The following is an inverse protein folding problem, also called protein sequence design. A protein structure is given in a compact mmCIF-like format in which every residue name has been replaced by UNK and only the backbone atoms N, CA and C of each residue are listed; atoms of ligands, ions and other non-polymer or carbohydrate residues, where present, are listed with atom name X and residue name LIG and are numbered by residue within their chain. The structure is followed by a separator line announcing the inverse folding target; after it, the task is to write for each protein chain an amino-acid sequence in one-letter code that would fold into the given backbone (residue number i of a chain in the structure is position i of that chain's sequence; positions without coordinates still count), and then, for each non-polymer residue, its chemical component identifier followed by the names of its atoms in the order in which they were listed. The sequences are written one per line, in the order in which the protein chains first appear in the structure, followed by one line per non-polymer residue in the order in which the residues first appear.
data_IF_485772878757
#
_entry.id   IF_485772878757
#
_cell.length_a   1.000
_cell.length_b   1.000
_cell.length_c   1.000
_cell.angle_alpha   90.00
_cell.angle_beta   90.00
_cell.angle_gamma   90.00
#
_symmetry.space_group_name_H-M   'P 1'
#
loop_
_entity.id
_entity.type
_entity.pdbx_description
1 polymer ?
#
# COMPACT_ATOMS: atom_id res chain seq x y z
N UNK A 1 -19.28 0.61 -21.24
CA UNK A 1 -19.48 0.66 -20.02
C UNK A 1 -17.79 0.55 -19.32
N UNK A 2 -17.97 1.36 -18.11
CA UNK A 2 -16.17 1.20 -17.68
C UNK A 2 -15.80 -0.04 -16.89
N UNK A 3 -15.70 -0.87 -17.50
CA UNK A 3 -15.40 -2.61 -17.16
C UNK A 3 -14.65 -2.17 -15.11
N UNK A 4 -15.63 -2.81 -14.25
CA UNK A 4 -15.50 -2.94 -13.14
C UNK A 4 -13.74 -4.00 -12.79
N UNK A 5 -12.49 -2.76 -13.03
CA UNK A 5 -11.68 -3.30 -13.56
C UNK A 5 -10.79 -2.72 -11.92
N UNK A 6 -9.91 -3.44 -11.08
CA UNK A 6 -9.30 -3.20 -10.13
C UNK A 6 -8.99 -1.54 -10.24
N UNK A 7 -8.57 -0.83 -9.60
CA UNK A 7 -7.63 0.44 -8.98
C UNK A 7 -6.47 -0.06 -7.95
N UNK A 8 -5.27 0.89 -8.03
CA UNK A 8 -4.57 0.43 -6.74
C UNK A 8 -4.78 2.11 -6.45
N UNK A 9 -4.90 2.11 -4.94
CA UNK A 9 -5.03 2.99 -3.97
C UNK A 9 -4.04 3.22 -3.26
N UNK A 10 -3.94 4.69 -3.01
CA UNK A 10 -3.07 4.94 -1.35
C UNK A 10 -3.89 5.28 -0.25
N UNK A 11 -3.61 4.10 0.64
CA UNK A 11 -4.42 4.35 1.46
C UNK A 11 -4.04 5.07 3.12
N UNK A 12 -4.91 5.79 3.85
CA UNK A 12 -4.06 6.24 5.15
C UNK A 12 -5.15 5.75 6.26
N UNK A 13 -4.47 4.93 7.11
CA UNK A 13 -5.16 4.45 8.13
C UNK A 13 -4.57 5.40 9.27
N UNK A 14 -5.46 5.42 10.14
CA UNK A 14 -5.26 5.87 12.04
C UNK A 14 -4.17 5.22 12.86
N UNK A 15 -2.92 6.09 12.86
CA UNK A 15 -2.04 5.19 13.85
C UNK A 15 -2.29 5.90 15.24
N UNK A 16 -1.50 5.08 15.88
CA UNK A 16 -1.39 5.54 17.41
C UNK A 16 -0.31 5.92 18.09
N UNK A 17 0.68 5.86 17.75
CA UNK A 17 1.64 6.19 17.68
C UNK A 17 2.50 7.83 17.03
N UNK A 18 3.55 8.44 17.98
CA UNK A 18 3.92 9.62 17.53
C UNK A 18 4.75 9.42 16.03
N UNK A 19 4.49 11.01 15.50
CA UNK A 19 5.39 10.72 14.19
C UNK A 19 7.17 10.77 14.23
N UNK A 20 8.21 10.19 13.53
CA UNK A 20 9.09 10.24 13.65
C UNK A 20 9.87 11.14 12.13
N UNK A 21 8.84 10.93 11.46
CA UNK A 21 9.46 11.69 9.67
C UNK A 21 9.88 13.19 10.10
N UNK A 22 10.63 14.14 9.56
CA UNK A 22 10.45 15.64 10.22
C UNK A 22 9.27 16.20 9.76
N UNK A 23 8.53 16.05 8.74
CA UNK A 23 6.99 16.55 8.04
C UNK A 23 6.49 15.95 8.67
N UNK A 24 6.01 14.77 9.29
CA UNK A 24 5.18 13.87 9.97
C UNK A 24 4.45 12.82 9.03
N UNK A 25 5.05 12.71 7.92
CA UNK A 25 4.16 12.20 6.72
C UNK A 25 3.62 10.74 7.28
N UNK A 26 4.17 10.15 8.50
CA UNK A 26 3.52 9.23 8.97
C UNK A 26 3.06 9.42 10.43
N UNK A 27 1.99 10.31 10.08
CA UNK A 27 1.33 10.51 11.13
C UNK A 27 -0.16 9.69 11.04
N UNK A 28 0.15 8.95 9.89
CA UNK A 28 -1.17 8.19 9.87
C UNK A 28 -0.07 6.86 9.25
N UNK A 29 -0.76 5.45 9.19
CA UNK A 29 0.19 4.55 8.58
C UNK A 29 -0.68 4.60 7.48
N UNK A 30 0.62 4.32 6.46
CA UNK A 30 0.48 3.67 4.82
C UNK A 30 -0.06 2.43 4.08
N UNK A 31 -0.25 2.79 3.47
CA UNK A 31 -0.58 1.27 2.50
C UNK A 31 -1.34 1.16 1.50
N UNK A 32 -0.76 -0.03 0.40
CA UNK A 32 -1.88 -0.03 -0.90
C UNK A 32 -3.00 -0.68 -1.01
N UNK A 33 -4.12 -0.30 -1.24
CA UNK A 33 -4.62 -1.47 -1.68
C UNK A 33 -5.42 -1.79 -3.29
N UNK A 34 -5.22 -2.68 -3.56
CA UNK A 34 -5.67 -3.51 -4.90
C UNK A 34 -7.17 -3.89 -4.71
N UNK A 35 -8.22 -2.90 -5.47
CA UNK A 35 -9.66 -3.35 -5.58
C UNK A 35 -10.24 -3.05 -6.32
N UNK A 36 -11.49 -3.24 -6.78
CA UNK A 36 -12.61 -2.59 -7.18
C UNK A 36 -13.09 -1.43 -7.69
N UNK A 37 -13.09 -0.84 -8.56
CA UNK A 37 -13.12 0.79 -8.71
C UNK A 37 -14.66 1.54 -8.31
N UNK A 38 -15.36 0.98 -8.66
CA UNK A 38 -16.93 0.96 -8.03
C UNK A 38 -17.39 0.79 -6.45
N UNK A 39 -17.76 1.98 -5.88
CA UNK A 39 -18.10 1.49 -4.17
C UNK A 39 -19.20 0.26 -4.59
N UNK A 40 -18.80 -1.03 -4.20
CA UNK A 40 -19.64 -1.86 -4.01
C UNK A 40 -19.87 -2.78 -2.75
N UNK A 41 -21.40 -2.46 -2.02
CA UNK A 41 -21.53 -2.67 -0.89
C UNK A 41 -20.84 -4.29 -0.56
N UNK A 42 -20.42 -4.46 0.86
CA UNK A 42 -19.28 -5.51 1.52
C UNK A 42 -18.39 -6.05 -0.05
N UNK A 43 -17.39 -4.43 -0.78
CA UNK A 43 -16.68 -4.64 -1.43
C UNK A 43 -15.55 -5.07 -0.76
N UNK A 44 -14.69 -5.93 -1.34
CA UNK A 44 -13.38 -6.41 -0.50
C UNK A 44 -12.20 -6.37 -1.56
N UNK A 45 -11.17 -5.66 -1.40
CA UNK A 45 -9.78 -5.98 -2.00
C UNK A 45 -8.70 -6.15 -0.86
N UNK A 46 -7.33 -5.83 -1.32
CA UNK A 46 -5.65 -6.76 -1.20
C UNK A 46 -5.07 -5.48 -0.55
N UNK A 47 -5.21 -5.82 0.69
CA UNK A 47 -4.01 -4.48 1.77
C UNK A 47 -2.87 -4.92 1.20
N UNK A 48 -1.50 -3.93 0.59
CA UNK A 48 -0.08 -4.38 0.91
C UNK A 48 0.37 -3.45 1.71
N UNK A 49 1.19 -3.56 2.53
CA UNK A 49 1.94 -2.85 3.28
C UNK A 49 3.57 -3.23 4.17
N UNK A 50 4.04 -2.35 4.51
CA UNK A 50 4.86 -2.66 5.48
C UNK A 50 4.92 -2.16 6.91
N UNK A 51 4.71 -3.04 7.96
CA UNK A 51 4.40 -2.71 9.65
C UNK A 51 5.30 -3.20 10.29
N UNK A 52 5.70 -2.59 11.30
CA UNK A 52 6.23 -2.91 12.05
C UNK A 52 5.76 -3.95 13.67
N UNK A 53 6.73 -4.94 13.80
CA UNK A 53 6.76 -5.85 14.73
C UNK A 53 7.90 -5.24 15.46
N UNK A 54 7.62 -5.50 17.21
CA UNK A 54 8.30 -6.17 18.20
C UNK A 54 9.35 -6.62 17.77
N UNK A 55 10.78 -7.10 18.33
CA UNK A 55 11.65 -7.86 18.14
C UNK A 55 11.59 -8.62 19.88
N UNK A 56 11.36 -9.57 19.99
CA UNK A 56 12.09 -10.32 21.10
C UNK A 56 13.61 -10.04 21.85
N UNK A 57 13.53 -9.53 22.52
CA UNK A 57 14.90 -8.72 23.01
C UNK A 57 14.56 -7.14 22.89
N UNK A 58 13.95 -6.27 22.45
CA UNK A 58 13.36 -5.19 21.98
C UNK A 58 13.89 -4.57 20.66
N UNK A 59 13.39 -3.55 20.44
CA UNK A 59 13.14 -2.74 19.42
C UNK A 59 12.10 -3.21 18.64
N UNK A 60 12.06 -2.60 17.08
CA UNK A 60 10.75 -3.52 16.20
C UNK A 60 11.88 -3.78 14.65
N UNK A 61 11.23 -4.86 13.82
CA UNK A 61 11.47 -5.13 12.67
C UNK A 61 10.12 -5.01 11.98
N UNK A 62 10.70 -4.23 10.50
CA UNK A 62 9.52 -3.95 9.21
C UNK A 62 9.19 -5.16 8.91
N UNK A 63 7.63 -5.72 8.48
CA UNK A 63 7.31 -6.59 7.85
C UNK A 63 6.16 -6.78 6.66
N UNK A 64 6.96 -6.82 5.92
CA UNK A 64 5.47 -7.12 4.38
C UNK A 64 4.48 -7.78 5.01
N UNK A 65 3.32 -7.16 4.86
CA UNK A 65 1.56 -8.55 4.99
C UNK A 65 0.72 -8.10 3.37
N UNK A 66 0.22 -8.51 2.93
CA UNK A 66 -0.52 -9.03 2.01
C UNK A 66 -2.04 -9.58 2.49
N UNK A 67 -3.01 -8.88 2.97
CA UNK A 67 -4.20 -9.37 3.46
C UNK A 67 -5.44 -8.80 2.61
N UNK A 68 -6.57 -9.35 2.66
CA UNK A 68 -7.77 -9.55 2.04
C UNK A 68 -8.25 -8.05 3.48
N UNK A 69 -9.11 -7.66 2.59
CA UNK A 69 -9.50 -6.13 3.68
C UNK A 69 -10.91 -5.86 3.07
N UNK A 70 -12.33 -5.35 3.90
CA UNK A 70 -13.23 -4.34 3.32
C UNK A 70 -12.61 -2.75 2.55
N UNK A 71 -13.74 -2.61 1.43
CA UNK A 71 -13.10 -1.62 0.89
C UNK A 71 -14.41 -0.79 1.70
N UNK A 72 -15.10 -0.72 2.40
CA UNK A 72 -16.23 -0.08 3.51
C UNK A 72 -15.79 0.78 4.13
N UNK A 73 -15.72 1.60 4.51
CA UNK A 73 -15.33 2.81 5.79
C UNK A 73 -15.05 1.76 6.75
N UNK A 74 -13.99 1.75 7.55
CA UNK A 74 -13.78 1.49 9.18
C UNK A 74 -13.31 2.21 9.82
N UNK A 75 -13.15 2.51 11.60
CA UNK A 75 -12.67 3.42 11.80
C UNK A 75 -10.95 3.76 11.80
N UNK A 76 -10.55 2.57 11.40
CA UNK A 76 -9.08 2.95 11.15
C UNK A 76 -8.91 3.55 9.48
N UNK A 77 -9.53 3.36 8.28
CA UNK A 77 -9.28 3.33 7.04
C UNK A 77 -10.39 4.85 6.85
N UNK A 78 -9.56 5.55 6.78
CA UNK A 78 -9.61 7.27 6.43
C UNK A 78 -9.66 7.65 5.33
N UNK A 79 -8.70 7.26 4.77
CA UNK A 79 -8.21 8.38 3.47
C UNK A 79 -8.44 6.60 2.54
N UNK A 80 -9.07 6.90 0.92
CA UNK A 80 -8.52 5.91 -0.22
C UNK A 80 -8.14 7.04 -1.31
N UNK A 81 -6.84 7.15 -1.83
CA UNK A 81 -6.81 7.86 -3.37
C UNK A 81 -6.48 6.93 -4.51
N UNK A 82 -7.26 7.06 -5.40
CA UNK A 82 -6.66 6.27 -6.71
C UNK A 82 -5.64 6.77 -6.90
N UNK A 83 -4.16 5.95 -7.60
CA UNK A 83 -2.55 6.13 -7.69
C UNK A 83 -2.75 6.23 -9.41
N UNK A 84 -3.89 5.14 -10.06
CA UNK A 84 -3.54 4.52 -11.20
C UNK A 84 -5.17 3.56 -11.77
N UNK A 85 -4.21 3.34 -12.55
CA UNK A 85 -5.18 2.34 -13.48
C UNK A 85 -4.76 0.87 -13.79
N UNK A 86 -4.98 -0.48 -13.27
CA UNK A 86 -4.50 -1.47 -13.61
C UNK A 86 -4.56 -1.96 -15.23
N UNK A 87 -3.54 -1.94 -15.59
CA UNK A 87 -3.54 -2.72 -17.00
C UNK A 87 -3.44 -4.58 -16.83
N UNK A 88 -2.40 -4.82 -15.76
CA UNK A 88 -1.87 -6.14 -15.59
C UNK A 88 -1.97 -6.62 -14.26
N UNK A 89 -2.86 -7.15 -13.55
CA UNK A 89 -2.93 -6.90 -12.22
C UNK A 89 -1.88 -8.10 -11.53
N UNK A 90 -1.50 -8.98 -11.77
CA UNK A 90 -0.89 -10.28 -11.50
C UNK A 90 0.83 -9.56 -11.69
N UNK A 91 0.93 -8.65 -12.90
CA UNK A 91 2.64 -7.27 -12.93
C UNK A 91 2.63 -6.68 -11.34
N UNK A 92 1.58 -5.62 -11.13
CA UNK A 92 1.25 -5.10 -10.32
C UNK A 92 1.81 -5.93 -9.10
N UNK A 93 1.26 -7.02 -8.73
CA UNK A 93 0.97 -7.35 -7.17
C UNK A 93 2.57 -8.19 -7.22
N UNK A 94 3.30 -8.95 -8.38
CA UNK A 94 4.04 -8.89 -8.11
C UNK A 94 5.43 -8.07 -7.83
N UNK A 95 5.31 -6.92 -8.44
CA UNK A 95 6.31 -5.40 -8.09
C UNK A 95 5.89 -5.33 -6.66
N UNK A 96 4.74 -5.18 -6.00
CA UNK A 96 4.22 -4.98 -4.48
C UNK A 96 5.05 -5.70 -3.40
N UNK A 97 4.81 -7.58 -4.32
CA UNK A 97 5.43 -8.57 -3.23
C UNK A 97 6.99 -7.86 -3.44
N UNK A 98 7.84 -7.90 -4.60
CA UNK A 98 8.99 -7.92 -4.45
C UNK A 98 10.07 -6.03 -3.73
N UNK A 99 8.82 -5.58 -3.65
CA UNK A 99 9.27 -3.80 -2.92
C UNK A 99 10.10 -4.45 -1.75
N UNK A 100 11.27 -4.05 -1.75
CA UNK A 100 12.11 -4.34 -0.53
C UNK A 100 11.58 -3.88 0.87
N UNK A 101 11.59 -4.77 2.07
CA UNK A 101 11.82 -4.01 3.39
C UNK A 101 13.15 -4.19 3.97
N UNK A 102 13.13 -2.79 4.30
CA UNK A 102 14.66 -2.41 4.79
C UNK A 102 15.05 -2.42 6.23
N UNK A 103 15.48 -3.54 6.44
CA UNK A 103 15.58 -3.74 8.32
C UNK A 103 16.89 -2.95 8.70
N UNK A 104 16.30 -2.05 9.59
CA UNK A 104 17.55 -1.23 10.52
C UNK A 104 18.42 -0.07 9.91
N UNK A 105 17.82 0.30 8.54
CA UNK A 105 17.53 0.93 7.81
C UNK A 105 17.11 2.53 8.75
N UNK A 106 18.27 3.59 9.45
CA UNK A 106 16.98 4.71 10.10
C UNK A 106 16.42 5.62 9.33
N UNK A 107 15.11 5.88 9.74
CA UNK A 107 13.81 6.72 9.21
C UNK A 107 12.95 5.28 8.46
N UNK A 108 13.12 4.41 7.74
CA UNK A 108 12.79 3.33 6.97
C UNK A 108 11.53 2.80 7.45
N UNK A 109 10.49 3.42 7.26
CA UNK A 109 8.56 2.82 7.68
C UNK A 109 8.01 2.38 6.33
N UNK A 110 6.41 2.56 6.78
CA UNK A 110 5.50 2.42 5.90
C UNK A 110 5.77 3.07 4.71
N UNK A 111 5.72 4.82 5.30
CA UNK A 111 5.75 5.90 3.91
C UNK A 111 7.15 5.43 3.11
N UNK A 112 7.65 4.75 4.09
CA UNK A 112 8.91 4.88 2.74
C UNK A 112 8.65 3.67 1.80
N UNK A 113 8.36 2.55 2.17
CA UNK A 113 7.50 1.01 1.86
C UNK A 113 6.62 1.72 0.67
N UNK A 114 5.90 2.25 0.77
CA UNK A 114 5.15 2.86 0.16
C UNK A 114 5.59 3.78 -1.31
N UNK A 115 6.21 4.79 -0.85
CA UNK A 115 6.67 5.15 -2.26
C UNK A 115 7.64 4.79 -3.15
N UNK A 116 8.85 3.58 -2.43
CA UNK A 116 9.54 2.64 -3.29
C UNK A 116 8.75 1.75 -4.33
N UNK A 117 7.38 1.25 -3.50
CA UNK A 117 6.41 0.75 -4.07
C UNK A 117 5.89 1.59 -5.45
N UNK A 118 5.98 2.45 -5.32
CA UNK A 118 5.15 3.78 -6.44
C UNK A 118 5.86 3.79 -7.60
N UNK A 119 7.41 4.04 -7.24
CA UNK A 119 8.36 4.38 -7.75
C UNK A 119 8.56 3.03 -8.52
N UNK A 120 8.68 1.94 -7.93
CA UNK A 120 9.05 1.00 -9.10
C UNK A 120 8.10 0.73 -10.51
N UNK A 121 6.54 0.53 -9.59
CA UNK A 121 5.08 1.17 -10.54
C UNK A 121 5.06 1.83 -11.94
N UNK A 122 5.91 3.19 -11.37
CA UNK A 122 6.10 4.43 -12.45
C UNK A 122 7.04 2.90 -13.66
N UNK A 123 8.41 3.28 -12.49
CA UNK A 123 9.13 2.31 -14.22
C UNK A 123 8.78 1.34 -14.11
N UNK A 124 8.15 0.32 -14.00
CA UNK A 124 7.64 -0.41 -15.05
C UNK A 124 6.74 -0.03 -16.49
N UNK A 125 6.14 1.21 -16.09
CA UNK A 125 5.45 1.76 -17.02
C UNK A 125 4.09 0.87 -17.67
N UNK A 126 3.47 1.53 -18.74
CA UNK A 126 2.14 1.07 -19.16
C UNK A 126 3.02 -0.05 -20.42
N UNK A 127 2.78 -1.31 -20.37
CA UNK A 127 3.11 -1.82 -21.58
C UNK A 127 2.09 -1.64 -22.68
N UNK A 128 3.15 -1.33 -23.90
CA UNK A 128 2.65 -1.05 -24.96
C UNK A 128 1.73 -2.25 -25.75
N UNK A 129 0.29 -2.44 -25.88
CA UNK A 129 -0.46 -3.07 -26.54
C UNK A 129 -0.19 -3.18 -27.96
N UNK A 130 1.48 -3.27 -28.59
CA UNK A 130 1.87 -3.58 -29.92
C UNK A 130 1.88 -4.88 -30.12
N UNK A 131 0.95 -5.68 -30.58
CA UNK A 131 1.20 -6.95 -30.97
C UNK A 131 -0.56 -7.21 -31.72
#
# INVERSE_FOLDING_TARGET
MPSNKDRPYAALYARGGNPIMPDKEDTSHWALIVGPNVKVDGGMGVRYHAKERPKLGGGSEGHFEERDCPLAPTNMLLVRIVVGKVADGSRLVEILRSTPIRQGQPGWNCVSWVKEALESLEADGPRDERH
#
